data_IF_617251772945
#
_entry.id   IF_617251772945
#
_cell.length_a   1.000
_cell.length_b   1.000
_cell.length_c   1.000
_cell.angle_alpha   90.00
_cell.angle_beta   90.00
_cell.angle_gamma   90.00
#
_symmetry.space_group_name_H-M   'P 1'
#
loop_
_entity.id
_entity.type
_entity.pdbx_description
1 polymer ?
#
# COMPACT_ATOMS: atom_id res chain seq x y z
N UNK A 1 -35.30 71.59 -16.28
CA UNK A 1 -34.25 70.88 -15.92
C UNK A 1 -33.83 69.99 -14.97
N UNK A 2 -33.52 68.75 -16.24
CA UNK A 2 -33.52 67.53 -15.41
C UNK A 2 -32.08 66.75 -14.92
N UNK A 3 -32.09 66.09 -14.11
CA UNK A 3 -30.73 65.74 -13.79
C UNK A 3 -31.10 64.08 -13.58
N UNK A 4 -30.86 63.09 -14.24
CA UNK A 4 -30.94 61.90 -14.06
C UNK A 4 -29.82 61.38 -12.98
N UNK A 5 -30.11 60.65 -12.08
CA UNK A 5 -29.24 59.80 -11.34
C UNK A 5 -28.66 58.53 -11.76
N UNK A 6 -27.61 57.73 -12.17
CA UNK A 6 -27.84 56.09 -12.55
C UNK A 6 -27.10 55.85 -11.52
N UNK A 7 -28.11 54.98 -11.35
CA UNK A 7 -27.99 53.76 -10.48
C UNK A 7 -26.80 52.64 -10.50
N UNK A 8 -25.58 52.89 -10.28
CA UNK A 8 -24.76 51.10 -11.01
C UNK A 8 -25.21 50.63 -9.77
N UNK A 9 -25.77 49.23 -10.57
CA UNK A 9 -25.98 47.80 -9.57
C UNK A 9 -24.55 47.09 -9.87
N UNK A 10 -23.90 47.15 -8.82
CA UNK A 10 -22.99 46.43 -8.31
C UNK A 10 -23.02 44.87 -8.34
N UNK A 11 -23.10 44.41 -9.35
CA UNK A 11 -23.66 42.52 -8.97
C UNK A 11 -21.88 42.30 -8.84
N UNK A 12 -22.12 41.74 -7.31
CA UNK A 12 -20.61 41.54 -6.80
C UNK A 12 -20.90 40.05 -7.04
N UNK A 13 -20.26 39.22 -7.54
CA UNK A 13 -20.52 37.73 -8.49
C UNK A 13 -19.36 37.10 -7.43
N UNK A 14 -20.35 36.51 -6.32
CA UNK A 14 -19.08 35.49 -5.55
C UNK A 14 -19.08 34.37 -6.15
N UNK A 15 -18.09 34.03 -6.74
CA UNK A 15 -17.35 33.11 -7.19
C UNK A 15 -17.32 32.16 -6.37
N UNK A 16 -18.01 31.10 -6.05
CA UNK A 16 -17.71 29.91 -4.90
C UNK A 16 -17.19 29.01 -5.58
N UNK A 17 -15.86 29.23 -5.29
CA UNK A 17 -15.12 28.22 -5.23
C UNK A 17 -15.55 26.92 -4.21
N UNK A 18 -15.93 25.70 -5.26
CA UNK A 18 -16.15 24.25 -4.60
C UNK A 18 -14.82 23.78 -4.68
N UNK A 19 -14.11 23.82 -3.73
CA UNK A 19 -12.87 22.80 -3.61
C UNK A 19 -13.00 21.53 -3.22
N UNK A 20 -13.93 20.69 -4.44
CA UNK A 20 -13.74 19.01 -4.20
C UNK A 20 -12.50 18.81 -3.29
N UNK A 21 -11.96 18.59 -2.63
CA UNK A 21 -11.57 18.11 -1.78
C UNK A 21 -11.87 16.40 -2.35
N UNK A 22 -11.70 15.82 -3.64
CA UNK A 22 -11.38 14.29 -3.48
C UNK A 22 -10.85 14.13 -2.92
N UNK A 23 -11.22 12.62 -2.26
CA UNK A 23 -10.51 11.69 -1.60
C UNK A 23 -9.46 11.15 -2.13
N UNK A 24 -8.56 11.51 -2.84
CA UNK A 24 -7.41 10.60 -3.78
C UNK A 24 -7.67 9.18 -3.50
N UNK A 25 -8.13 8.12 -4.38
CA UNK A 25 -8.03 6.85 -3.90
C UNK A 25 -7.46 6.14 -5.58
N UNK A 26 -7.00 5.25 -5.21
CA UNK A 26 -6.36 4.38 -6.43
C UNK A 26 -4.46 4.53 -5.61
N UNK A 27 -3.68 3.83 -6.46
CA UNK A 27 -2.26 3.48 -6.72
C UNK A 27 -2.01 4.88 -7.02
N UNK A 28 -0.84 5.65 -6.45
CA UNK A 28 -0.19 6.62 -7.12
C UNK A 28 1.10 5.86 -7.64
N UNK A 29 1.61 6.69 -8.45
CA UNK A 29 2.82 6.68 -9.30
C UNK A 29 3.84 6.63 -8.58
N UNK A 30 4.95 5.60 -8.78
CA UNK A 30 5.87 5.03 -8.00
C UNK A 30 6.71 5.68 -8.89
N UNK A 31 8.06 6.39 -8.45
CA UNK A 31 9.56 6.65 -9.16
C UNK A 31 10.40 5.47 -9.14
N UNK A 32 9.87 4.68 -9.47
CA UNK A 32 11.09 3.50 -9.67
C UNK A 32 12.53 3.65 -9.79
N UNK A 33 13.18 2.76 -8.89
CA UNK A 33 14.52 2.82 -8.65
C UNK A 33 14.96 4.34 -7.42
N UNK A 34 13.86 4.85 -7.51
CA UNK A 34 14.27 5.95 -6.49
C UNK A 34 13.15 6.07 -5.09
N UNK A 35 12.14 5.79 -4.89
CA UNK A 35 11.33 5.66 -4.15
C UNK A 35 11.62 4.72 -3.20
N UNK A 36 11.69 4.39 -1.64
CA UNK A 36 12.01 3.39 -0.89
C UNK A 36 10.38 2.55 -0.21
N UNK A 37 11.15 1.44 0.09
CA UNK A 37 9.92 0.51 0.43
C UNK A 37 9.79 1.24 2.18
N UNK A 38 8.89 1.36 2.62
CA UNK A 38 8.32 1.71 3.59
C UNK A 38 8.38 0.49 5.08
N UNK A 39 8.81 -0.19 4.59
CA UNK A 39 9.23 -1.40 5.38
C UNK A 39 10.55 -1.51 5.57
N UNK A 40 11.52 -1.89 5.03
CA UNK A 40 12.95 -2.70 4.77
C UNK A 40 13.84 -0.98 4.34
N UNK A 41 13.25 -0.18 3.89
CA UNK A 41 14.28 0.86 3.53
C UNK A 41 14.66 0.62 2.22
N UNK A 42 14.90 -0.42 1.04
CA UNK A 42 15.18 -0.98 -0.02
C UNK A 42 14.41 0.11 -1.17
N UNK A 43 15.29 0.20 -1.89
CA UNK A 43 14.31 1.10 -3.04
C UNK A 43 13.94 0.04 -3.71
N UNK A 44 12.21 0.36 -4.30
CA UNK A 44 11.91 -0.49 -5.50
C UNK A 44 12.50 -0.11 -6.42
N UNK A 45 12.53 -1.35 -7.03
CA UNK A 45 12.71 -1.73 -8.68
C UNK A 45 12.21 -2.64 -9.06
N UNK A 46 11.35 -3.78 -8.52
CA UNK A 46 10.52 -5.10 -9.00
C UNK A 46 9.49 -4.17 -9.10
N UNK A 47 8.97 -4.12 -10.68
CA UNK A 47 7.42 -3.78 -10.85
C UNK A 47 6.71 -4.81 -11.17
N UNK A 48 6.91 -6.10 -10.53
CA UNK A 48 6.20 -7.41 -10.62
C UNK A 48 5.04 -7.57 -9.63
N UNK A 49 5.98 -7.33 -8.23
CA UNK A 49 5.68 -8.28 -6.99
C UNK A 49 5.70 -6.84 -5.67
N UNK A 50 6.00 -5.02 -6.38
CA UNK A 50 5.37 -4.02 -5.38
C UNK A 50 4.02 -4.03 -4.77
N UNK A 51 3.48 -3.40 -3.78
CA UNK A 51 2.74 -2.96 -3.49
C UNK A 51 2.70 -1.17 -2.82
N UNK A 52 1.41 -1.32 -2.54
CA UNK A 52 1.22 0.29 -2.18
C UNK A 52 -0.15 0.56 -1.36
N UNK A 53 0.05 0.51 -0.21
CA UNK A 53 -1.39 1.07 0.87
C UNK A 53 -1.79 2.34 1.23
N UNK A 54 -2.96 2.57 0.74
CA UNK A 54 -3.69 3.78 1.52
C UNK A 54 -4.02 3.93 2.96
N UNK A 55 -4.33 4.42 3.37
CA UNK A 55 -4.82 4.76 5.09
C UNK A 55 -4.23 5.74 6.19
N UNK A 56 -4.33 5.46 7.05
CA UNK A 56 -3.86 6.31 8.47
C UNK A 56 -4.81 6.11 9.48
N UNK A 57 -4.89 6.47 10.57
CA UNK A 57 -5.37 6.57 12.26
C UNK A 57 -6.86 7.34 11.55
N UNK A 58 -7.69 7.08 12.06
CA UNK A 58 -9.00 8.21 12.43
C UNK A 58 -8.56 9.49 12.46
N UNK A 59 -9.35 10.70 12.06
CA UNK A 59 -9.22 11.86 11.81
C UNK A 59 -8.12 12.23 10.90
N UNK A 60 -6.80 11.59 10.79
CA UNK A 60 -6.03 12.08 10.38
C UNK A 60 -6.15 11.88 8.45
N UNK A 61 -5.12 12.39 7.55
CA UNK A 61 -5.37 12.50 5.92
C UNK A 61 -4.68 10.99 5.85
N UNK A 62 -5.64 10.36 5.14
CA UNK A 62 -4.70 8.98 4.42
C UNK A 62 -3.69 9.40 4.10
N UNK A 63 -3.02 8.41 3.90
CA UNK A 63 -1.18 8.40 3.37
C UNK A 63 -1.09 7.11 2.29
N UNK A 64 -0.17 7.01 1.47
CA UNK A 64 0.44 6.37 0.40
C UNK A 64 1.61 5.76 0.65
N UNK A 65 2.26 4.60 1.52
CA UNK A 65 3.10 3.81 1.65
C UNK A 65 3.56 2.77 0.76
N UNK A 66 4.30 2.68 0.49
CA UNK A 66 5.32 1.54 -0.99
C UNK A 66 6.12 0.65 -0.58
N UNK A 67 5.48 -0.55 -0.71
CA UNK A 67 6.77 -1.66 -0.42
C UNK A 67 7.20 -2.48 -1.84
N UNK A 68 8.25 -3.07 -2.31
CA UNK A 68 9.12 -3.60 -2.70
C UNK A 68 8.59 -5.13 -2.59
N UNK A 69 8.00 -5.52 -1.57
CA UNK A 69 7.45 -7.16 -1.59
C UNK A 69 5.32 -7.18 -1.00
N UNK A 70 5.02 -7.78 -1.71
CA UNK A 70 3.65 -7.73 -1.69
C UNK A 70 3.40 -8.27 -0.11
N UNK A 71 4.58 -9.26 0.57
CA UNK A 71 4.03 -10.06 2.06
C UNK A 71 5.01 -9.44 2.96
N UNK A 72 5.62 -8.32 2.47
CA UNK A 72 6.36 -7.24 3.12
C UNK A 72 5.17 -5.97 3.50
N UNK A 73 4.57 -5.85 2.40
CA UNK A 73 3.64 -4.99 2.96
C UNK A 73 1.96 -5.26 3.45
N UNK A 74 2.29 -6.77 3.50
CA UNK A 74 0.72 -7.64 3.93
C UNK A 74 1.25 -7.67 5.72
N UNK A 75 2.65 -7.42 5.99
CA UNK A 75 3.02 -8.29 7.26
C UNK A 75 3.33 -6.20 8.03
N UNK A 76 3.49 -5.62 7.64
CA UNK A 76 3.79 -4.01 7.56
C UNK A 76 2.22 -3.48 8.14
N UNK A 77 0.92 -4.00 7.48
CA UNK A 77 0.22 -3.80 7.73
C UNK A 77 -0.76 -4.01 8.86
N UNK A 78 -0.20 -5.65 9.26
CA UNK A 78 -0.95 -6.04 10.31
C UNK A 78 -0.49 -5.20 11.53
N UNK A 79 0.39 -4.11 11.96
CA UNK A 79 0.58 -4.02 13.18
C UNK A 79 0.06 -2.73 12.90
N UNK A 80 -1.05 -2.22 12.43
CA UNK A 80 -1.79 -0.61 12.14
C UNK A 80 -3.30 -0.89 12.62
N UNK A 81 -3.56 -0.11 13.53
CA UNK A 81 -4.98 -0.37 14.26
C UNK A 81 -5.87 -0.08 13.15
N UNK A 82 -5.71 0.86 11.89
CA UNK A 82 -6.15 1.02 10.76
C UNK A 82 -6.35 -0.11 9.89
N UNK A 83 -5.89 -1.03 9.84
CA UNK A 83 -5.29 -2.29 8.75
C UNK A 83 -6.84 -3.08 8.48
N UNK A 84 -7.67 -2.49 9.03
CA UNK A 84 -8.91 -3.62 8.89
C UNK A 84 -10.03 -2.48 8.45
N UNK A 85 -10.04 -1.05 8.46
CA UNK A 85 -10.79 0.16 8.11
C UNK A 85 -11.30 0.10 6.62
N UNK A 86 -13.09 0.59 6.90
CA UNK A 86 -13.00 0.47 5.22
C UNK A 86 -12.51 1.36 4.32
N UNK A 87 -11.65 2.32 4.61
CA UNK A 87 -11.05 3.29 3.94
C UNK A 87 -9.77 2.87 3.79
N UNK A 88 -9.26 1.77 4.14
CA UNK A 88 -7.65 0.93 3.57
C UNK A 88 -7.50 0.59 2.68
N UNK A 89 -7.10 0.83 1.90
CA UNK A 89 -7.02 0.32 -0.04
C UNK A 89 -5.46 -0.33 0.48
N UNK A 90 -5.42 -1.61 -0.44
CA UNK A 90 -4.54 -2.23 -0.71
C UNK A 90 -4.12 -2.75 -1.81
N UNK A 91 -3.40 -1.84 -2.91
CA UNK A 91 -2.69 -2.24 -4.05
C UNK A 91 -1.64 -3.29 -4.39
N UNK A 92 -1.66 -4.05 -5.36
CA UNK A 92 -0.55 -4.91 -5.29
C UNK A 92 -0.23 -4.84 -7.04
N UNK A 93 1.25 -5.08 -7.68
CA UNK A 93 1.26 -5.20 -8.93
C UNK A 93 0.82 -6.34 -9.66
N UNK A 94 0.26 -6.72 -10.92
CA UNK A 94 -0.15 -7.87 -11.25
C UNK A 94 1.23 -8.61 -11.79
N UNK A 95 1.90 -9.84 -11.45
CA UNK A 95 3.37 -10.34 -11.44
C UNK A 95 3.37 -10.56 -12.99
N UNK A 96 2.73 -10.79 -13.85
CA UNK A 96 2.31 -11.34 -14.96
C UNK A 96 2.94 -9.87 -15.62
N UNK A 97 2.18 -8.09 -15.68
CA UNK A 97 2.90 -7.67 -16.57
C UNK A 97 2.91 -6.03 -15.81
N UNK A 98 2.83 -6.10 -14.36
CA UNK A 98 3.70 -5.45 -13.43
C UNK A 98 1.92 -3.97 -13.26
N UNK A 99 1.22 -3.96 -14.13
CA UNK A 99 -0.34 -2.97 -13.64
C UNK A 99 -0.55 -3.65 -12.28
N UNK A 100 -0.76 -1.82 -11.80
CA UNK A 100 -1.49 -2.07 -10.41
C UNK A 100 -3.20 -2.61 -10.77
N UNK A 101 -3.65 -3.51 -9.62
CA UNK A 101 -4.63 -4.26 -9.24
C UNK A 101 -5.04 -4.16 -7.89
N UNK A 102 -6.55 -4.44 -7.23
CA UNK A 102 -7.24 -4.38 -6.18
C UNK A 102 -6.63 -5.94 -5.49
N UNK A 103 -5.96 -5.37 -4.60
CA UNK A 103 -4.68 -6.18 -3.89
C UNK A 103 -6.29 -7.42 -3.16
N UNK A 104 -7.03 -6.56 -2.53
CA UNK A 104 -8.39 -7.16 -1.78
C UNK A 104 -9.29 -8.34 -2.47
N UNK A 105 -9.23 -8.37 -3.79
CA UNK A 105 -9.71 -8.77 -4.70
C UNK A 105 -8.81 -9.69 -5.41
N UNK A 106 -7.25 -9.61 -5.50
CA UNK A 106 -6.11 -10.53 -6.33
C UNK A 106 -6.53 -11.73 -5.91
N UNK A 107 -6.17 -12.65 -6.90
CA UNK A 107 -5.50 -14.01 -6.74
C UNK A 107 -4.08 -14.05 -6.54
N UNK A 108 -3.82 -14.48 -5.27
CA UNK A 108 -2.21 -14.83 -4.91
C UNK A 108 -1.58 -16.13 -5.38
N UNK A 109 -0.72 -15.99 -5.83
CA UNK A 109 0.20 -17.26 -6.42
C UNK A 109 1.56 -17.44 -5.14
N UNK A 110 1.91 -18.53 -4.92
CA UNK A 110 2.63 -18.94 -4.28
C UNK A 110 4.36 -19.49 -5.06
N UNK A 111 5.42 -19.19 -4.34
CA UNK A 111 6.67 -19.74 -5.02
C UNK A 111 7.40 -18.76 -6.22
N UNK A 112 6.74 -17.51 -6.06
CA UNK A 112 7.45 -16.02 -6.86
C UNK A 112 9.11 -15.70 -6.06
N UNK A 113 9.71 -15.39 -7.41
CA UNK A 113 10.73 -14.97 -6.94
C UNK A 113 10.74 -12.99 -6.90
N UNK A 114 10.99 -13.12 -5.22
CA UNK A 114 10.26 -11.64 -4.27
C UNK A 114 11.85 -11.14 -4.23
N UNK A 115 11.68 -9.18 -3.77
CA UNK A 115 12.52 -8.83 -3.33
C UNK A 115 13.43 -9.27 -1.79
N UNK A 116 11.75 -9.28 -0.95
CA UNK A 116 12.21 -9.89 0.37
C UNK A 116 11.62 -11.25 0.59
N UNK A 117 11.88 -12.27 -0.68
CA UNK A 117 11.89 -14.01 -0.46
C UNK A 117 10.35 -14.35 0.83
N UNK A 118 9.26 -13.31 -0.15
CA UNK A 118 8.19 -14.18 0.93
C UNK A 118 7.33 -14.83 -0.01
N UNK A 119 7.69 -14.59 -1.68
CA UNK A 119 7.32 -15.63 -2.28
C UNK A 119 5.79 -15.74 -3.35
N UNK A 120 5.14 -14.42 -2.85
CA UNK A 120 3.63 -14.20 -3.31
C UNK A 120 4.06 -13.24 -4.37
N UNK A 121 3.40 -13.86 -5.72
CA UNK A 121 2.64 -12.98 -6.82
C UNK A 121 1.11 -12.81 -6.74
N UNK A 122 0.83 -11.40 -7.15
CA UNK A 122 -0.95 -11.37 -7.39
C UNK A 122 -1.03 -11.49 -8.64
N UNK A 123 -2.10 -11.58 -9.25
CA UNK A 123 -3.20 -11.49 -10.31
C UNK A 123 -4.28 -11.07 -10.46
N UNK A 124 -4.76 -10.74 -11.21
CA UNK A 124 -6.28 -10.16 -11.46
C UNK A 124 -7.19 -10.97 -11.89
N UNK A 125 -6.81 -12.53 -12.22
CA UNK A 125 -8.04 -13.45 -12.95
C UNK A 125 -7.54 -14.67 -11.84
N UNK A 126 -8.40 -15.71 -11.42
CA UNK A 126 -8.21 -16.75 -10.59
C UNK A 126 -7.29 -17.55 -10.98
N UNK A 127 -5.80 -17.77 -10.25
CA UNK A 127 -5.30 -19.07 -10.49
C UNK A 127 -5.59 -20.19 -10.28
N UNK A 128 -5.49 -21.28 -10.50
CA UNK A 128 -5.19 -22.79 -9.96
C UNK A 128 -4.64 -22.55 -9.12
N UNK A 129 -4.95 -23.32 -7.64
CA UNK A 129 -4.26 -23.22 -6.80
C UNK A 129 -4.59 -22.11 -5.88
N UNK A 130 -4.73 -20.95 -6.57
CA UNK A 130 -4.30 -19.25 -5.98
C UNK A 130 -4.91 -19.75 -4.78
N UNK A 131 -4.14 -18.29 -4.08
CA UNK A 131 -5.06 -17.88 -2.56
C UNK A 131 -5.71 -16.38 -2.48
N UNK A 132 -6.97 -16.36 -1.80
CA UNK A 132 -7.71 -15.18 -1.58
C UNK A 132 -6.57 -14.48 -0.60
N UNK A 133 -6.72 -13.20 -0.36
CA UNK A 133 -6.52 -11.77 0.31
C UNK A 133 -6.03 -12.76 1.79
N UNK A 134 -6.92 -13.14 2.31
CA UNK A 134 -6.66 -13.59 3.74
C UNK A 134 -5.97 -14.57 4.04
N UNK A 135 -5.86 -15.59 2.83
CA UNK A 135 -5.15 -16.58 3.01
C UNK A 135 -3.61 -16.26 2.61
N UNK A 136 -3.19 -15.16 1.59
CA UNK A 136 -1.85 -14.86 1.32
C UNK A 136 -1.49 -14.15 2.63
N UNK A 137 -2.31 -13.09 3.43
CA UNK A 137 -2.16 -12.33 4.66
C UNK A 137 -1.61 -13.53 5.46
N UNK A 138 -2.24 -14.89 6.15
CA UNK A 138 -1.67 -15.89 6.52
C UNK A 138 -0.18 -16.26 6.13
N UNK A 139 -0.22 -16.93 4.92
CA UNK A 139 0.96 -17.27 4.52
C UNK A 139 2.03 -16.19 4.38
N UNK A 140 2.05 -15.07 4.46
CA UNK A 140 2.71 -14.21 4.60
C UNK A 140 3.34 -13.61 6.31
N UNK A 141 2.59 -13.93 7.14
CA UNK A 141 2.61 -13.87 8.64
C UNK A 141 3.42 -15.16 8.90
N UNK A 142 2.92 -16.54 8.59
CA UNK A 142 4.08 -17.24 9.11
C UNK A 142 5.16 -17.52 8.46
N UNK A 143 5.81 -16.99 7.00
CA UNK A 143 6.79 -16.83 6.67
C UNK A 143 7.43 -16.00 7.93
N UNK A 144 6.86 -14.65 8.20
CA UNK A 144 7.70 -13.65 9.05
C UNK A 144 7.80 -14.02 10.38
N UNK A 145 6.92 -15.32 11.05
CA UNK A 145 7.23 -15.94 11.99
C UNK A 145 8.12 -16.86 12.24
N UNK A 146 8.73 -17.59 11.14
CA UNK A 146 9.69 -18.54 10.61
C UNK A 146 11.10 -17.82 10.97
N UNK A 147 10.80 -16.71 9.77
CA UNK A 147 12.10 -15.91 10.32
C UNK A 147 12.32 -15.01 11.74
N UNK A 148 11.66 -14.70 12.25
CA UNK A 148 11.98 -14.08 13.48
C UNK A 148 12.30 -15.25 14.68
N UNK A 149 11.97 -16.57 14.80
CA UNK A 149 12.43 -18.09 15.47
C UNK A 149 13.74 -17.80 14.91
N UNK A 150 14.16 -18.12 13.43
CA UNK A 150 15.45 -18.65 12.84
C UNK A 150 16.12 -17.58 13.79
N UNK A 151 16.03 -16.03 13.83
CA UNK A 151 16.64 -15.03 14.32
C UNK A 151 16.72 -15.04 16.01
N UNK A 152 16.37 -14.91 16.54
CA UNK A 152 16.27 -15.58 17.96
C UNK A 152 17.12 -16.65 18.44
N UNK A 153 16.55 -17.73 18.02
CA UNK A 153 18.37 -18.91 18.08
C UNK A 153 19.36 -18.70 18.02
N UNK A 154 19.22 -17.94 16.42
CA UNK A 154 20.78 -17.55 16.00
C UNK A 154 21.52 -16.61 17.27
N UNK A 155 20.99 -15.90 17.87
CA UNK A 155 20.95 -14.64 18.77
C UNK A 155 21.76 -15.64 19.75
N UNK A 156 20.76 -17.01 20.14
CA UNK A 156 21.22 -17.25 21.69
C UNK A 156 22.40 -17.79 21.32
N UNK A 157 22.23 -19.07 20.18
CA UNK A 157 23.71 -19.56 20.01
C UNK A 157 25.07 -18.81 20.09
N UNK A 158 24.65 -17.77 20.01
CA UNK A 158 25.89 -16.29 19.45
C UNK A 158 26.10 -15.89 21.29
N UNK A 159 25.00 -15.83 21.55
CA UNK A 159 25.31 -15.05 23.45
C UNK A 159 26.17 -16.28 24.29
N UNK A 160 26.00 -17.91 23.56
CA UNK A 160 26.42 -18.82 24.38
C UNK A 160 27.64 -18.96 24.35
N UNK A 161 28.09 -18.51 22.77
CA UNK A 161 29.56 -18.78 22.55
C UNK A 161 30.27 -17.68 23.19
N UNK A 162 29.69 -16.90 23.51
CA UNK A 162 30.32 -15.33 24.42
C UNK A 162 30.75 -15.54 26.01
N UNK A 163 29.93 -16.48 26.19
CA UNK A 163 30.09 -16.64 27.59
C UNK A 163 31.02 -17.82 28.38
#
# INVERSE_FOLDING_TARGET
MSRQCAGLLAVSTWLLLVACSENATGPVEVKWDRDACERCRMVLSDRHHAAQIRGGPAGEKARVYKFDDIGGAIVWLQDKAWKDDAGTEFWVNDHRDGRWIDGHKASYVSGQRTPMDFGIGAQDEAAEGGMTFQQARHYALEIESRRQLKKNNKQHEEDELTK
#
